data_IF_895358360076
#
_entry.id   IF_895358360076
#
_cell.length_a   1.000
_cell.length_b   1.000
_cell.length_c   1.000
_cell.angle_alpha   90.00
_cell.angle_beta   90.00
_cell.angle_gamma   90.00
#
_symmetry.space_group_name_H-M   'P 1'
#
loop_
_entity.id
_entity.type
_entity.pdbx_description
1 polymer ?
#
# COMPACT_ATOMS: atom_id res chain seq x y z
N UNK A 1 -10.72 -2.94 12.30
CA UNK A 1 -9.52 -3.13 13.03
C UNK A 1 -9.23 -1.90 13.72
N UNK A 2 -8.64 -2.50 15.07
CA UNK A 2 -8.08 -1.06 15.97
C UNK A 2 -6.87 -0.47 15.69
N UNK A 3 -6.48 0.27 16.28
CA UNK A 3 -5.01 1.23 15.72
C UNK A 3 -4.20 0.62 16.12
N UNK A 4 -4.07 -0.63 17.03
CA UNK A 4 -3.25 -1.81 17.90
C UNK A 4 -2.33 -2.41 16.37
N UNK A 5 -3.85 -3.16 15.89
CA UNK A 5 -3.78 -4.07 14.83
C UNK A 5 -3.41 -3.21 13.33
N UNK A 6 -3.71 -1.64 13.30
CA UNK A 6 -3.24 -1.40 12.05
C UNK A 6 -2.01 -1.12 11.83
N UNK A 7 -1.26 -0.54 13.27
CA UNK A 7 0.16 -0.61 13.62
C UNK A 7 0.82 -1.46 13.56
N UNK A 8 0.49 -2.61 13.84
CA UNK A 8 1.29 -4.36 13.82
C UNK A 8 1.14 -4.43 12.37
N UNK A 9 0.16 -4.43 11.26
CA UNK A 9 0.15 -4.71 9.86
C UNK A 9 1.32 -3.72 9.38
N UNK A 10 1.46 -2.68 9.26
CA UNK A 10 1.92 -1.85 8.95
C UNK A 10 3.54 -2.24 9.25
N UNK A 11 3.92 -2.74 10.44
CA UNK A 11 5.01 -2.87 10.56
C UNK A 11 5.92 -4.17 9.92
N UNK A 12 4.97 -5.16 10.20
CA UNK A 12 4.80 -6.33 9.12
C UNK A 12 5.03 -5.86 7.88
N UNK A 13 4.29 -5.36 7.35
CA UNK A 13 4.58 -4.87 5.62
C UNK A 13 6.08 -4.52 5.57
N UNK A 14 6.45 -3.51 6.26
CA UNK A 14 8.14 -2.85 6.30
C UNK A 14 9.01 -3.77 6.14
N UNK A 15 8.41 -4.99 7.16
CA UNK A 15 9.74 -5.88 7.27
C UNK A 15 9.75 -6.67 6.00
N UNK A 16 8.64 -6.96 5.49
CA UNK A 16 8.57 -7.87 4.32
C UNK A 16 9.51 -6.91 2.95
N UNK A 17 8.73 -5.80 3.16
CA UNK A 17 9.19 -4.59 2.01
C UNK A 17 11.09 -4.90 2.23
N UNK A 18 11.49 -4.51 2.88
CA UNK A 18 13.11 -4.68 3.68
C UNK A 18 13.75 -5.85 2.86
N UNK A 19 13.27 -7.17 3.29
CA UNK A 19 13.32 -8.30 2.82
C UNK A 19 13.19 -8.85 1.35
N UNK A 20 12.18 -8.24 0.33
CA UNK A 20 11.66 -8.57 -0.39
C UNK A 20 12.11 -7.86 -1.60
N UNK A 21 11.95 -6.59 -1.23
CA UNK A 21 12.40 -5.73 -2.25
C UNK A 21 13.62 -5.86 -3.07
N UNK A 22 14.72 -6.11 -2.50
CA UNK A 22 15.83 -6.22 -2.90
C UNK A 22 15.76 -7.64 -4.16
N UNK A 23 14.93 -8.71 -3.94
CA UNK A 23 14.31 -9.56 -4.52
C UNK A 23 13.13 -9.51 -5.96
N UNK A 24 13.51 -8.26 -6.01
CA UNK A 24 12.76 -7.87 -7.10
C UNK A 24 11.16 -7.73 -6.73
N UNK A 25 10.85 -7.88 -5.48
CA UNK A 25 9.26 -8.34 -5.21
C UNK A 25 8.76 -6.67 -4.37
N UNK A 26 7.54 -5.71 -5.29
CA UNK A 26 7.32 -4.32 -4.95
C UNK A 26 6.04 -4.86 -3.48
N UNK A 27 6.56 -4.60 -2.56
CA UNK A 27 5.32 -4.62 -1.43
C UNK A 27 5.31 -3.46 -0.86
N UNK A 28 3.80 -3.08 -1.10
CA UNK A 28 3.31 -1.91 -0.79
C UNK A 28 2.03 -1.44 0.23
N UNK A 29 2.19 -0.75 1.65
CA UNK A 29 1.44 -0.70 2.76
C UNK A 29 0.24 0.31 2.00
N UNK A 30 -1.17 0.49 1.46
CA UNK A 30 -2.31 0.96 1.34
C UNK A 30 -3.23 1.44 2.58
N UNK A 31 -2.87 2.69 2.91
CA UNK A 31 -3.90 3.13 4.09
C UNK A 31 -5.48 3.14 3.38
N UNK A 32 -6.49 3.08 3.69
CA UNK A 32 -7.48 3.57 3.33
C UNK A 32 -8.56 3.96 4.51
N UNK A 33 -8.76 4.97 4.68
CA UNK A 33 -9.57 5.46 5.63
C UNK A 33 -11.01 5.57 5.64
N UNK A 34 -11.46 5.15 4.43
CA UNK A 34 -13.17 5.63 3.74
C UNK A 34 -13.87 4.00 3.14
N UNK A 35 -14.96 4.01 2.62
CA UNK A 35 -15.21 2.70 2.79
C UNK A 35 -15.08 2.97 1.08
N UNK A 36 -14.56 1.76 0.87
CA UNK A 36 -14.41 1.54 -0.63
C UNK A 36 -15.36 1.25 -1.70
N UNK A 37 -16.33 0.91 -0.75
CA UNK A 37 -17.58 0.60 -1.58
C UNK A 37 -18.13 1.86 -2.89
N UNK A 38 -17.55 3.11 -2.33
CA UNK A 38 -17.77 4.46 -2.87
C UNK A 38 -16.95 4.71 -4.05
N UNK A 39 -15.70 4.45 -3.47
CA UNK A 39 -14.93 4.93 -4.66
C UNK A 39 -14.07 3.84 -5.33
N UNK A 40 -13.94 3.02 -5.55
CA UNK A 40 -14.03 1.45 -5.84
C UNK A 40 -13.09 1.54 -7.24
N UNK A 41 -13.68 1.97 -8.52
CA UNK A 41 -12.26 2.69 -9.48
C UNK A 41 -11.70 3.46 -9.14
N UNK A 42 -11.49 4.45 -8.33
CA UNK A 42 -9.97 5.10 -8.07
C UNK A 42 -9.39 4.49 -7.28
N UNK A 43 -9.50 3.26 -6.69
CA UNK A 43 -8.99 2.94 -5.31
C UNK A 43 -7.95 2.22 -6.51
N UNK A 44 -8.74 1.10 -7.36
CA UNK A 44 -8.30 -0.08 -8.62
C UNK A 44 -7.35 0.49 -9.34
N UNK A 45 -7.87 1.84 -10.01
CA UNK A 45 -6.72 3.07 -10.58
C UNK A 45 -5.35 3.38 -10.03
N UNK A 46 -5.28 3.28 -8.83
CA UNK A 46 -4.25 3.42 -7.80
C UNK A 46 -2.94 2.44 -7.89
N UNK A 47 -4.05 0.84 -7.72
CA UNK A 47 -3.46 -0.14 -7.63
C UNK A 47 -2.66 -0.36 -8.54
N UNK A 48 -3.08 0.10 -9.96
CA UNK A 48 -2.58 0.05 -11.30
C UNK A 48 -2.20 0.75 -11.59
N UNK A 49 -1.74 1.63 -10.92
CA UNK A 49 -0.39 2.94 -10.82
C UNK A 49 0.78 2.52 -10.29
N UNK A 50 0.21 1.67 -9.08
CA UNK A 50 1.15 1.19 -7.92
C UNK A 50 2.26 -0.19 -9.22
N UNK A 51 1.20 -0.95 -9.27
CA UNK A 51 1.62 -2.27 -9.99
C UNK A 51 2.66 -1.96 -11.59
N UNK A 52 2.45 -0.73 -11.96
CA UNK A 52 3.18 -0.08 -13.07
C UNK A 52 4.56 0.39 -12.69
N UNK A 53 4.95 0.82 -11.42
CA UNK A 53 6.17 1.68 -10.86
C UNK A 53 7.61 0.97 -11.10
N UNK A 54 8.03 1.86 -11.87
CA UNK A 54 9.67 1.44 -12.30
C UNK A 54 10.26 1.18 -10.96
N UNK A 55 11.20 0.13 -11.05
CA UNK A 55 11.45 -0.77 -9.59
C UNK A 55 12.72 0.12 -8.95
N UNK A 56 13.02 0.90 -10.09
CA UNK A 56 13.71 2.19 -8.59
C UNK A 56 13.03 3.03 -8.17
N UNK A 57 12.05 3.42 -8.22
CA UNK A 57 11.41 4.49 -7.67
C UNK A 57 9.76 3.97 -7.03
N UNK A 58 10.18 2.69 -6.32
CA UNK A 58 9.07 2.13 -5.62
C UNK A 58 8.43 2.35 -4.25
N UNK A 59 6.86 2.80 -4.63
CA UNK A 59 6.21 3.43 -3.23
C UNK A 59 6.20 2.58 -2.24
N UNK A 60 6.24 2.56 -0.97
CA UNK A 60 6.13 1.59 0.05
C UNK A 60 4.85 1.58 0.82
N UNK A 61 4.42 3.11 0.90
CA UNK A 61 3.34 3.35 1.66
C UNK A 61 2.76 4.69 0.52
N UNK A 62 1.37 4.42 0.74
CA UNK A 62 0.42 5.38 0.10
C UNK A 62 -1.04 5.55 0.76
N UNK A 63 -1.33 6.91 1.27
CA UNK A 63 -2.01 6.96 2.10
C UNK A 63 -4.19 7.50 0.76
N UNK A 64 -4.91 7.01 0.70
CA UNK A 64 -5.67 6.75 0.13
C UNK A 64 -6.79 7.66 0.95
N UNK A 65 -6.58 8.85 0.91
CA UNK A 65 -7.41 10.00 1.48
C UNK A 65 -8.45 10.45 0.47
N UNK A 66 -9.72 10.70 0.68
CA UNK A 66 -10.41 11.67 0.24
C UNK A 66 -10.53 12.87 0.97
N UNK A 67 -10.43 13.48 -0.09
CA UNK A 67 -10.88 15.01 -0.32
C UNK A 67 -12.30 14.94 -0.60
#
# INVERSE_FOLDING_TARGET
MNATTKAGLRLMTQSIAREFSPKGIHVIHAVLDDDISKRAGGVANTYWQLYEQHATTWTHEIDLRLA
#
